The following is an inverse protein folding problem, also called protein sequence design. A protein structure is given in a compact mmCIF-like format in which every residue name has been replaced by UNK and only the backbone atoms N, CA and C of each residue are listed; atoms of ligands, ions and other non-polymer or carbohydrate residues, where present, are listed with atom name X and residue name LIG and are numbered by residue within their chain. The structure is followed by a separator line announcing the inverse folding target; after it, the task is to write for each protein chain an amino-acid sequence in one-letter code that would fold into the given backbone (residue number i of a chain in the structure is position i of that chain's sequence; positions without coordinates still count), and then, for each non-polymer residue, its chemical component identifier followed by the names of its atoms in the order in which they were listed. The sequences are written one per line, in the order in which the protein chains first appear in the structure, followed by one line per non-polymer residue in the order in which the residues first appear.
data_IF_176620286538
#
_entry.id   IF_176620286538
#
_cell.length_a   1.000
_cell.length_b   1.000
_cell.length_c   1.000
_cell.angle_alpha   90.00
_cell.angle_beta   90.00
_cell.angle_gamma   90.00
#
_symmetry.space_group_name_H-M   'P 1'
#
loop_
_entity.id
_entity.type
_entity.pdbx_description
1 polymer ?
#
# COMPACT_ATOMS: atom_id res chain seq x y z
N UNK A 1 -5.62 -14.41 -4.72
CA UNK A 1 -5.03 -13.32 -4.94
C UNK A 1 -3.40 -13.88 -4.82
N UNK A 2 -2.58 -13.45 -5.82
CA UNK A 2 -1.14 -13.42 -5.85
C UNK A 2 -0.47 -12.91 -4.59
N UNK A 3 0.19 -13.66 -4.06
CA UNK A 3 0.91 -12.75 -3.20
C UNK A 3 2.66 -13.06 -3.59
N UNK A 4 3.41 -11.77 -3.56
CA UNK A 4 4.85 -11.79 -3.87
C UNK A 4 5.84 -11.00 -2.68
N UNK A 5 6.83 -11.57 -2.75
CA UNK A 5 7.80 -11.03 -1.80
C UNK A 5 8.48 -10.48 -2.78
N UNK A 6 9.03 -9.31 -2.19
CA UNK A 6 9.65 -8.22 -2.86
C UNK A 6 11.33 -7.76 -2.51
N UNK A 7 12.44 -7.69 -3.56
CA UNK A 7 13.75 -7.11 -2.69
C UNK A 7 13.64 -6.03 -1.94
N UNK A 8 14.44 -5.80 -1.16
CA UNK A 8 14.93 -4.32 -0.62
C UNK A 8 15.94 -3.94 -1.20
N UNK A 9 15.55 -3.37 -2.22
CA UNK A 9 16.40 -2.72 -3.12
C UNK A 9 15.24 -1.39 -4.07
N UNK A 10 15.89 -0.73 -4.23
CA UNK A 10 15.18 1.05 -4.63
C UNK A 10 14.50 0.46 -6.00
N UNK A 11 15.53 0.08 -7.05
CA UNK A 11 15.39 -0.36 -8.86
C UNK A 11 14.66 -1.98 -8.97
N UNK A 12 14.99 -2.78 -8.03
CA UNK A 12 14.01 -3.87 -8.14
C UNK A 12 12.73 -4.26 -8.04
N UNK A 13 12.48 -3.79 -6.42
CA UNK A 13 10.90 -3.97 -6.17
C UNK A 13 10.24 -3.14 -6.85
N UNK A 14 10.30 -1.90 -7.83
CA UNK A 14 9.20 -1.55 -8.58
C UNK A 14 9.11 -2.50 -10.00
N UNK A 15 10.55 -2.80 -10.50
CA UNK A 15 10.57 -3.19 -11.70
C UNK A 15 10.03 -4.61 -11.40
N UNK A 16 10.11 -5.65 -10.34
CA UNK A 16 9.25 -6.49 -9.93
C UNK A 16 7.59 -6.57 -9.77
N UNK A 17 7.01 -5.31 -9.18
CA UNK A 17 6.00 -5.11 -9.11
C UNK A 17 5.09 -4.57 -10.46
N UNK A 18 6.27 -4.16 -11.36
CA UNK A 18 5.25 -3.29 -12.26
C UNK A 18 4.93 -4.32 -13.30
N UNK A 19 5.89 -5.50 -13.40
CA UNK A 19 6.27 -6.74 -14.51
C UNK A 19 4.85 -7.93 -13.90
N UNK A 20 4.10 -7.62 -12.57
CA UNK A 20 3.61 -8.82 -12.31
C UNK A 20 1.94 -7.69 -12.28
N UNK A 21 1.82 -6.29 -12.42
CA UNK A 21 1.12 -5.67 -12.93
C UNK A 21 0.45 -6.16 -14.84
N UNK A 22 1.68 -5.79 -15.15
CA UNK A 22 1.74 -6.23 -16.84
C UNK A 22 0.77 -7.46 -16.91
N UNK A 23 1.43 -8.71 -16.26
CA UNK A 23 1.52 -10.15 -16.28
C UNK A 23 -0.40 -10.65 -15.85
N UNK A 24 -0.63 -9.77 -15.13
CA UNK A 24 -1.82 -10.22 -13.99
C UNK A 24 -2.87 -9.16 -14.62
N UNK A 25 -2.44 -7.62 -15.01
CA UNK A 25 -3.74 -6.85 -14.96
C UNK A 25 -4.92 -7.01 -13.66
N UNK A 26 -4.34 -6.74 -12.43
CA UNK A 26 -5.03 -6.53 -11.72
C UNK A 26 -6.21 -5.50 -11.58
N UNK A 27 -7.12 -5.32 -10.93
CA UNK A 27 -7.79 -3.61 -10.39
C UNK A 27 -7.21 -3.49 -9.53
N UNK A 28 -6.59 -3.87 -8.32
CA UNK A 28 -6.15 -3.53 -7.28
C UNK A 28 -4.78 -3.94 -6.89
N UNK A 29 -3.61 -3.40 -6.77
CA UNK A 29 -2.55 -3.69 -5.80
C UNK A 29 -2.20 -3.12 -4.96
N UNK A 30 -2.26 -3.68 -4.13
CA UNK A 30 -1.70 -3.35 -2.17
C UNK A 30 -0.43 -3.72 -2.41
N UNK A 31 0.58 -3.18 -1.78
CA UNK A 31 1.75 -3.06 -1.48
C UNK A 31 1.63 -3.07 0.10
N UNK A 32 3.13 -3.93 0.43
CA UNK A 32 2.82 -4.03 2.59
C UNK A 32 4.25 -3.75 2.44
N UNK A 33 4.56 -2.94 3.62
CA UNK A 33 5.87 -3.06 4.14
C UNK A 33 5.65 -2.72 5.40
N UNK A 34 6.64 -3.36 6.01
CA UNK A 34 6.78 -3.16 7.73
C UNK A 34 7.16 -1.77 8.15
N UNK A 35 6.33 -1.29 9.52
CA UNK A 35 6.80 -0.16 9.78
C UNK A 35 6.77 -0.15 11.40
N UNK A 36 7.90 -0.56 11.82
CA UNK A 36 7.98 -1.10 13.50
C UNK A 36 7.95 -0.28 14.49
N UNK A 37 7.92 1.34 14.14
CA UNK A 37 7.43 2.26 14.68
C UNK A 37 6.69 2.52 14.90
N UNK A 38 5.62 2.22 13.95
CA UNK A 38 4.09 2.17 13.89
C UNK A 38 3.23 1.78 15.18
N UNK A 39 1.79 1.86 15.74
CA UNK A 39 1.17 1.12 16.16
C UNK A 39 -0.08 0.45 15.95
N UNK A 40 -0.65 1.04 14.82
CA UNK A 40 -1.18 0.38 13.79
C UNK A 40 -1.44 0.50 12.37
N UNK A 41 -2.04 0.04 11.70
CA UNK A 41 -1.59 -0.41 9.81
C UNK A 41 -2.38 1.63 10.00
N UNK A 42 -1.25 2.18 8.76
CA UNK A 42 -1.02 2.73 7.61
C UNK A 42 -1.29 3.06 6.20
N UNK A 43 -2.21 3.84 5.96
CA UNK A 43 -2.52 3.82 4.24
C UNK A 43 -1.88 5.23 3.97
N UNK A 44 -0.79 4.67 3.04
CA UNK A 44 -0.18 5.80 2.47
C UNK A 44 -0.50 6.80 1.46
N UNK A 45 -1.13 7.71 2.10
CA UNK A 45 -1.40 8.82 1.18
C UNK A 45 -0.91 9.45 -0.47
N UNK A 46 0.42 9.30 -0.23
CA UNK A 46 1.32 9.52 -1.41
C UNK A 46 2.36 8.42 -1.41
N UNK A 47 3.31 8.51 -2.70
CA UNK A 47 4.25 8.05 -2.47
C UNK A 47 5.48 8.99 -2.96
N UNK A 48 6.71 9.10 -2.92
CA UNK A 48 7.54 10.20 -3.32
C UNK A 48 9.03 9.58 -4.30
N UNK A 49 9.32 10.38 -4.96
CA UNK A 49 10.88 9.94 -4.94
C UNK A 49 11.59 11.27 -5.55
N UNK A 50 12.88 11.54 -5.07
CA UNK A 50 13.07 12.78 -5.21
C UNK A 50 12.53 14.05 -4.24
N UNK A 51 11.84 15.22 -5.44
CA UNK A 51 11.25 15.94 -5.11
C UNK A 51 9.99 15.90 -5.45
N UNK A 52 9.73 14.76 -6.17
CA UNK A 52 8.02 14.40 -6.93
C UNK A 52 7.05 13.52 -6.09
N UNK A 53 6.15 13.53 -5.92
CA UNK A 53 5.17 12.74 -5.36
C UNK A 53 4.02 12.76 -6.31
N UNK A 54 3.55 11.77 -6.05
CA UNK A 54 1.84 11.10 -6.73
C UNK A 54 0.97 10.77 -5.35
N UNK A 55 -0.34 10.92 -5.47
CA UNK A 55 -0.97 10.58 -4.55
C UNK A 55 -2.22 8.95 -5.20
N UNK A 56 -2.44 8.47 -4.12
CA UNK A 56 -3.67 7.26 -4.30
C UNK A 56 -4.92 8.18 -4.94
N UNK A 57 -5.76 7.36 -5.63
CA UNK A 57 -6.96 8.56 -6.15
C UNK A 57 -7.80 7.28 -5.03
N UNK A 58 -7.20 6.77 -4.35
CA UNK A 58 -8.60 6.21 -3.49
C UNK A 58 -8.75 7.28 -2.24
N UNK A 59 -9.81 7.00 -1.74
CA UNK A 59 -10.61 8.02 -0.80
C UNK A 59 -10.37 7.47 0.69
N UNK A 60 -9.37 7.85 0.72
CA UNK A 60 -8.65 7.32 2.03
C UNK A 60 -9.31 7.75 3.72
N UNK A 61 -10.51 8.22 3.28
CA UNK A 61 -10.58 9.11 4.43
C UNK A 61 -12.05 8.15 4.87
N UNK A 62 -13.19 7.73 4.04
CA UNK A 62 -13.77 6.77 3.20
C UNK A 62 -13.38 5.39 3.88
N UNK A 63 -11.99 5.15 3.80
CA UNK A 63 -11.72 4.01 3.76
C UNK A 63 -11.28 3.37 5.53
N UNK A 64 -10.37 4.24 5.91
CA UNK A 64 -10.56 4.28 7.10
C UNK A 64 -11.33 4.22 8.19
N UNK A 65 -13.06 4.53 7.66
CA UNK A 65 -13.69 4.88 8.52
C UNK A 65 -14.46 3.32 8.56
N UNK A 66 -13.73 2.36 8.03
CA UNK A 66 -14.40 0.93 7.84
C UNK A 66 -13.82 0.17 8.80
N UNK A 67 -12.56 1.18 9.32
CA UNK A 67 -11.70 0.19 10.23
C UNK A 67 -11.20 0.52 11.62
N UNK A 68 -11.01 -0.42 12.55
CA UNK A 68 -11.09 0.30 13.94
C UNK A 68 -9.52 1.04 14.33
N UNK A 69 -8.49 0.75 13.61
CA UNK A 69 -7.39 1.65 14.42
C UNK A 69 -6.66 2.14 13.00
N UNK A 70 -6.98 1.91 11.52
CA UNK A 70 -6.16 2.13 10.83
C UNK A 70 -6.45 3.77 10.34
N UNK A 71 -5.23 4.23 10.42
CA UNK A 71 -5.02 5.45 10.03
C UNK A 71 -3.93 6.14 8.48
N UNK A 72 -4.03 6.87 8.17
CA UNK A 72 -3.70 7.61 6.94
C UNK A 72 -2.29 8.18 7.43
N UNK A 73 -1.58 7.90 6.86
CA UNK A 73 -0.23 8.51 6.79
C UNK A 73 0.08 9.32 5.25
N UNK A 74 1.06 10.44 5.80
CA UNK A 74 1.60 11.52 4.83
C UNK A 74 2.79 11.11 4.52
N UNK A 75 3.38 10.20 4.92
CA UNK A 75 5.01 9.83 4.87
C UNK A 75 5.05 8.76 4.85
N UNK A 76 5.29 7.71 3.88
CA UNK A 76 5.69 6.72 3.50
C UNK A 76 7.49 6.86 3.93
N UNK A 77 8.32 7.53 4.23
CA UNK A 77 9.95 7.26 4.62
C UNK A 77 10.48 7.63 3.38
N UNK A 78 12.15 7.65 3.56
CA UNK A 78 12.89 7.74 2.66
C UNK A 78 13.27 6.22 2.30
N UNK A 79 12.79 5.51 1.92
CA UNK A 79 13.35 4.00 1.77
C UNK A 79 12.74 3.66 0.53
N UNK A 80 12.76 2.22 0.10
CA UNK A 80 12.22 1.64 -0.97
C UNK A 80 11.00 1.44 -0.95
N UNK A 81 10.17 1.46 0.18
CA UNK A 81 8.86 1.35 -0.08
C UNK A 81 8.53 3.06 -0.29
N UNK A 82 8.52 3.70 -0.26
CA UNK A 82 8.20 5.54 -0.87
C UNK A 82 8.71 5.20 -2.19
N UNK A 83 9.83 4.79 -2.39
CA UNK A 83 10.27 4.80 -4.28
C UNK A 83 9.38 3.87 -4.88
N UNK A 84 9.12 2.59 -4.13
CA UNK A 84 8.14 1.86 -4.43
C UNK A 84 6.23 2.09 -4.82
N UNK A 85 6.02 2.77 -3.83
CA UNK A 85 5.17 3.01 -4.43
C UNK A 85 4.53 3.90 -5.20
N UNK A 86 5.58 5.14 -5.34
CA UNK A 86 5.81 6.47 -6.39
C UNK A 86 5.77 5.95 -7.67
N UNK A 87 6.78 4.41 -7.64
CA UNK A 87 6.57 3.98 -9.36
C UNK A 87 5.32 3.42 -9.75
N UNK A 88 4.73 2.42 -8.63
CA UNK A 88 3.46 1.75 -8.81
C UNK A 88 2.74 2.98 -9.47
N UNK A 89 2.28 3.84 -8.64
CA UNK A 89 1.36 5.12 -8.95
C UNK A 89 1.34 5.66 -10.32
N UNK A 90 2.69 5.53 -10.30
CA UNK A 90 3.21 6.68 -11.75
C UNK A 90 2.68 5.64 -12.89
N UNK A 91 2.97 4.15 -12.95
CA UNK A 91 2.68 3.11 -13.81
C UNK A 91 0.96 2.72 -13.93
N UNK A 92 0.33 2.96 -13.05
CA UNK A 92 -1.28 2.61 -12.80
C UNK A 92 -2.00 3.94 -13.32
N UNK A 93 -1.51 5.27 -13.13
CA UNK A 93 -1.67 6.64 -13.20
C UNK A 93 -2.93 6.64 -14.62
N UNK A 94 -2.95 6.09 -15.88
CA UNK A 94 -3.61 6.18 -17.19
C UNK A 94 -4.14 4.99 -17.26
N UNK A 95 -4.26 3.48 -16.43
CA UNK A 95 -4.80 2.58 -16.56
C UNK A 95 -5.85 2.43 -15.37
N UNK A 96 -6.43 1.05 -15.73
CA UNK A 96 -8.06 1.26 -14.44
C UNK A 96 -7.37 0.52 -13.39
N UNK A 97 -5.87 0.28 -13.45
CA UNK A 97 -5.92 -0.06 -11.73
C UNK A 97 -5.36 0.61 -10.83
N UNK A 98 -5.53 0.58 -9.47
CA UNK A 98 -5.71 1.07 -8.10
C UNK A 98 -4.87 0.40 -7.69
N UNK A 99 -4.02 1.62 -6.83
CA UNK A 99 -2.84 1.07 -5.90
C UNK A 99 -3.03 1.48 -4.42
N UNK A 100 -2.77 0.97 -3.82
CA UNK A 100 -2.17 1.55 -2.22
C UNK A 100 -1.16 0.58 -1.28
N UNK A 101 -0.52 1.73 -0.40
CA UNK A 101 0.57 0.91 0.06
C UNK A 101 -0.13 1.02 1.51
N UNK A 102 0.37 0.04 1.95
CA UNK A 102 -0.18 -0.36 3.58
C UNK A 102 1.00 -0.57 4.51
N UNK A 103 1.41 -0.05 5.45
CA UNK A 103 1.96 -0.20 6.66
C UNK A 103 1.82 -0.87 7.74
N UNK A 104 2.77 -1.86 8.05
CA UNK A 104 1.89 -2.78 8.69
C UNK A 104 3.32 -3.10 10.20
N UNK A 105 2.58 -2.35 11.79
CA UNK A 105 3.55 -3.10 12.65
C UNK A 105 3.69 -4.17 13.05
N UNK A 106 4.51 -3.93 13.83
CA UNK A 106 4.95 -5.45 14.52
C UNK A 106 3.99 -5.98 14.98
N UNK A 107 3.35 -7.57 14.73
CA UNK A 107 2.47 -8.05 14.92
C UNK A 107 2.72 -8.69 16.20
N UNK A 108 1.81 -8.79 17.25
CA UNK A 108 1.80 -9.17 18.96
C UNK A 108 0.73 -10.09 18.86
N UNK A 109 0.79 -10.86 20.15
CA UNK A 109 -0.60 -11.39 20.32
C UNK A 109 -1.70 -10.35 20.61
N UNK A 110 -1.67 -9.74 20.98
CA UNK A 110 -2.40 -8.15 21.57
C UNK A 110 -3.54 -7.38 20.43
N UNK A 111 -2.23 -7.61 19.52
CA UNK A 111 -3.04 -6.15 18.12
C UNK A 111 -3.28 -7.30 16.89
N UNK A 112 -2.65 -8.70 16.58
CA UNK A 112 -3.06 -9.56 15.55
C UNK A 112 -4.45 -9.10 15.18
N UNK A 113 -5.70 -9.38 16.07
CA UNK A 113 -7.35 -9.51 15.79
C UNK A 113 -7.55 -8.33 14.56
N UNK A 114 -6.95 -7.46 15.53
CA UNK A 114 -7.17 -6.23 15.20
C UNK A 114 -6.66 -5.99 13.75
N UNK A 115 -5.42 -6.10 13.58
CA UNK A 115 -4.72 -5.79 12.53
C UNK A 115 -5.23 -6.45 10.94
N UNK A 116 -5.68 -7.64 11.45
CA UNK A 116 -6.47 -8.93 10.57
C UNK A 116 -7.54 -7.95 10.43
N UNK A 117 -8.56 -8.03 11.54
CA UNK A 117 -9.60 -7.37 11.30
C UNK A 117 -9.57 -6.00 9.95
N UNK A 118 -8.85 -5.22 10.40
CA UNK A 118 -8.62 -4.10 9.65
C UNK A 118 -8.12 -4.05 8.26
N UNK A 119 -6.99 -5.34 8.09
CA UNK A 119 -6.89 -5.37 6.82
C UNK A 119 -7.55 -5.57 6.10
N UNK A 120 -8.73 -7.14 6.58
CA UNK A 120 -9.54 -7.27 5.59
C UNK A 120 -10.38 -6.70 5.32
N UNK A 121 -11.07 -5.42 6.15
CA UNK A 121 -11.49 -4.42 5.69
C UNK A 121 -11.16 -3.50 4.61
N UNK A 122 -9.75 -3.11 4.58
CA UNK A 122 -8.83 -2.90 3.65
C UNK A 122 -9.37 -3.61 2.10
N UNK A 123 -9.18 -4.86 1.85
CA UNK A 123 -9.33 -5.58 0.80
C UNK A 123 -10.82 -5.63 0.24
N UNK A 124 -11.58 -5.23 1.60
CA UNK A 124 -13.04 -5.21 0.95
C UNK A 124 -13.76 -4.08 0.50
N UNK A 125 -12.87 -2.70 0.99
CA UNK A 125 -13.53 -1.80 0.51
C UNK A 125 -12.07 -1.35 -0.79
N UNK A 126 -11.12 -1.75 -1.30
CA UNK A 126 -11.15 -1.54 -2.49
C UNK A 126 -11.57 -2.98 -3.28
N UNK A 127 -12.17 -3.80 -2.96
CA UNK A 127 -12.57 -4.69 -3.98
C UNK A 127 -13.97 -3.97 -4.28
N UNK A 128 -14.59 -3.20 -3.60
CA UNK A 128 -15.65 -2.64 -3.48
C UNK A 128 -15.78 -1.68 -4.85
N UNK A 129 -14.75 -0.52 -4.30
CA UNK A 129 -14.61 0.79 -5.29
C UNK A 129 -13.77 0.34 -6.75
N UNK A 130 -12.67 -0.33 -6.43
CA UNK A 130 -11.99 -0.73 -7.72
C UNK A 130 -12.29 -1.29 -9.15
#
# INVERSE_FOLDING_TARGET
MPLRWLPVNFDLAPIQVISHIVQYRPKVVICCGMAETRKTLTVEQWGTEQEQRLATPIDLHTLVQKTIHTRISYDAGNFVCNRLYYRVLRHVEQQRTTALFVHVPLMTQTNQAVLEFDFLKIVEYLNAVG
#
